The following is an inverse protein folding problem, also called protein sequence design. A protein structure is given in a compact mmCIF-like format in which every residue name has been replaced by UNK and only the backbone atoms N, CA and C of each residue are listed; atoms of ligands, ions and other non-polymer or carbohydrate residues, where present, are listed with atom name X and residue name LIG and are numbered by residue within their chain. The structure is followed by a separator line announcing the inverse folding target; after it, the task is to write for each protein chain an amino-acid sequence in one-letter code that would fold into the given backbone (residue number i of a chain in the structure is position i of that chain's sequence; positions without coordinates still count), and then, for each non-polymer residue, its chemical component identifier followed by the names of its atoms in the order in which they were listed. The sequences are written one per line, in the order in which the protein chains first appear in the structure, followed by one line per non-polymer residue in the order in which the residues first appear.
data_IF_875589760280
#
_entry.id   IF_875589760280
#
_cell.length_a   1.000
_cell.length_b   1.000
_cell.length_c   1.000
_cell.angle_alpha   90.00
_cell.angle_beta   90.00
_cell.angle_gamma   90.00
#
_symmetry.space_group_name_H-M   'P 1'
#
loop_
_entity.id
_entity.type
_entity.pdbx_description
1 polymer ?
#
# COMPACT_ATOMS: atom_id res chain seq x y z
N UNK A 1 21.72 18.83 5.02
CA UNK A 1 21.28 17.90 3.74
C UNK A 1 19.62 18.36 3.63
N UNK A 2 19.33 18.59 2.54
CA UNK A 2 17.70 18.29 2.44
C UNK A 2 17.88 17.50 1.41
N UNK A 3 16.37 16.36 2.11
CA UNK A 3 15.65 15.59 1.13
C UNK A 3 14.37 16.15 0.10
N UNK A 4 14.46 15.72 -1.12
CA UNK A 4 12.88 15.86 -1.93
C UNK A 4 12.32 14.52 -2.49
N UNK A 5 11.03 14.78 -1.86
CA UNK A 5 10.38 13.43 -2.67
C UNK A 5 10.33 13.71 -3.83
N UNK A 6 10.00 12.65 -4.48
CA UNK A 6 9.23 12.53 -6.02
C UNK A 6 7.99 12.58 -6.16
N UNK A 7 7.36 13.23 -7.05
CA UNK A 7 5.94 13.28 -7.51
C UNK A 7 5.82 11.68 -8.25
N UNK A 8 4.62 11.92 -8.35
CA UNK A 8 3.89 10.94 -8.95
C UNK A 8 3.14 11.64 -10.57
N UNK A 9 2.43 11.39 -11.90
CA UNK A 9 1.99 11.47 -12.75
C UNK A 9 0.31 11.25 -12.12
N UNK A 10 -0.18 12.01 -11.56
CA UNK A 10 -1.76 11.96 -11.05
C UNK A 10 -2.25 12.05 -12.01
N UNK A 11 -2.33 12.60 -13.48
CA UNK A 11 -2.92 12.21 -14.63
C UNK A 11 -3.00 10.84 -15.03
N UNK A 12 -2.02 9.95 -15.20
CA UNK A 12 -1.98 8.77 -15.35
C UNK A 12 -2.04 7.47 -14.19
N UNK A 13 -2.09 8.11 -13.48
CA UNK A 13 -2.50 7.39 -12.16
C UNK A 13 -3.68 8.02 -11.56
N UNK A 14 -4.72 8.02 -12.41
CA UNK A 14 -6.08 9.28 -11.94
C UNK A 14 -7.02 8.14 -12.04
N UNK A 15 -7.62 7.40 -10.29
CA UNK A 15 -8.53 6.45 -10.53
C UNK A 15 -10.10 6.78 -10.82
N UNK A 16 -10.00 7.79 -11.47
CA UNK A 16 -11.94 8.17 -11.71
C UNK A 16 -11.82 7.95 -12.91
N UNK A 17 -10.41 8.00 -14.07
CA UNK A 17 -10.24 7.77 -15.71
C UNK A 17 -9.42 6.38 -16.17
N UNK A 18 -8.75 6.02 -14.92
CA UNK A 18 -7.94 4.70 -15.13
C UNK A 18 -8.58 3.46 -16.08
N UNK A 19 -8.58 3.70 -16.97
CA UNK A 19 -8.87 2.26 -17.62
C UNK A 19 -8.68 0.55 -17.22
N UNK A 20 -7.70 0.62 -17.03
CA UNK A 20 -6.82 -0.84 -16.17
C UNK A 20 -8.01 -0.96 -14.93
N UNK A 21 -8.52 -0.16 -14.41
CA UNK A 21 -9.73 -0.47 -13.09
C UNK A 21 -10.63 -0.53 -13.67
N UNK A 22 -11.46 -2.13 -12.91
CA UNK A 22 -12.93 -2.25 -13.37
C UNK A 22 -13.56 -1.40 -13.19
N UNK A 23 -13.95 -0.06 -11.95
CA UNK A 23 -14.39 0.89 -11.95
C UNK A 23 -14.11 1.96 -11.49
N UNK A 24 -14.68 3.06 -11.82
CA UNK A 24 -13.86 4.58 -11.33
C UNK A 24 -14.21 4.70 -9.81
N UNK A 25 -12.97 5.49 -9.26
CA UNK A 25 -12.94 5.49 -7.67
C UNK A 25 -13.20 6.92 -7.17
N UNK A 26 -14.27 7.53 -7.13
CA UNK A 26 -14.24 8.99 -7.04
C UNK A 26 -13.17 9.33 -5.22
N UNK A 27 -12.19 10.26 -5.46
CA UNK A 27 -11.49 10.18 -3.96
C UNK A 27 -12.11 11.18 -2.89
N UNK A 28 -13.74 11.78 -3.06
CA UNK A 28 -14.46 12.42 -2.48
C UNK A 28 -15.48 11.80 -2.21
N UNK A 29 -15.83 10.27 -2.29
CA UNK A 29 -16.61 9.32 -1.96
C UNK A 29 -16.11 8.24 -2.40
N UNK A 30 -15.01 7.15 -1.78
CA UNK A 30 -14.27 6.43 -2.90
C UNK A 30 -15.22 5.25 -2.60
N UNK A 31 -15.96 4.84 -1.54
CA UNK A 31 -16.86 3.56 -0.87
C UNK A 31 -17.37 2.38 -2.06
N UNK A 32 -17.84 2.72 -2.79
CA UNK A 32 -18.64 2.55 -3.93
C UNK A 32 -17.77 2.13 -4.90
N UNK A 33 -16.68 2.54 -5.63
CA UNK A 33 -15.56 2.14 -6.57
C UNK A 33 -14.90 1.58 -5.82
N UNK A 34 -14.39 1.60 -4.68
CA UNK A 34 -13.48 0.79 -4.27
C UNK A 34 -14.05 -1.06 -3.80
N UNK A 35 -15.02 -1.07 -3.61
CA UNK A 35 -16.01 -1.86 -2.89
C UNK A 35 -16.41 -2.73 -4.90
N UNK A 36 -16.73 -2.37 -5.45
CA UNK A 36 -16.98 -2.93 -6.97
C UNK A 36 -15.32 -3.14 -7.69
N UNK A 37 -14.66 -2.77 -7.31
CA UNK A 37 -12.89 -3.24 -7.70
C UNK A 37 -12.02 -3.90 -6.98
N UNK A 38 -12.59 -4.16 -5.51
CA UNK A 38 -12.50 -5.15 -4.89
C UNK A 38 -13.22 -6.54 -4.55
N UNK A 39 -14.35 -6.58 -4.90
CA UNK A 39 -15.43 -7.66 -5.27
C UNK A 39 -14.42 -8.34 -7.13
N UNK A 40 -14.47 -7.37 -7.92
CA UNK A 40 -13.86 -8.08 -9.15
C UNK A 40 -12.30 -8.74 -8.70
N UNK A 41 -11.63 -7.78 -8.31
CA UNK A 41 -10.05 -8.34 -8.10
C UNK A 41 -10.50 -9.86 -7.38
N UNK A 42 -11.35 -9.82 -6.24
CA UNK A 42 -11.50 -11.12 -5.41
C UNK A 42 -11.55 -12.11 -6.32
N UNK A 43 -12.85 -11.92 -7.43
CA UNK A 43 -12.75 -12.81 -8.47
C UNK A 43 -12.31 -13.53 -9.55
N UNK A 44 -11.55 -12.41 -9.95
CA UNK A 44 -9.83 -12.59 -10.83
C UNK A 44 -8.92 -13.90 -9.83
N UNK A 45 -8.85 -13.73 -8.80
CA UNK A 45 -8.31 -14.11 -7.98
C UNK A 45 -8.97 -15.52 -7.31
N UNK A 46 -10.22 -15.78 -7.64
CA UNK A 46 -10.96 -17.19 -6.82
C UNK A 46 -10.62 -16.85 -5.47
N UNK A 47 -10.82 -15.42 -4.91
CA UNK A 47 -10.77 -15.66 -3.38
C UNK A 47 -12.56 -14.86 -3.18
N UNK A 48 -12.77 -15.77 -1.65
CA UNK A 48 -14.31 -15.62 -1.25
C UNK A 48 -14.70 -15.11 -0.22
N UNK A 49 -13.94 -13.36 -0.11
CA UNK A 49 -14.31 -13.02 1.07
C UNK A 49 -14.54 -11.17 1.06
N UNK A 50 -15.37 -10.93 0.22
CA UNK A 50 -15.37 -9.56 -0.08
C UNK A 50 -15.70 -8.95 1.32
N UNK A 51 -16.12 -9.51 2.85
CA UNK A 51 -16.66 -8.73 3.86
C UNK A 51 -15.27 -8.63 4.80
N UNK A 52 -13.72 -9.04 4.17
CA UNK A 52 -12.85 -9.06 4.74
C UNK A 52 -12.27 -8.41 4.31
N UNK A 53 -11.20 -7.79 5.27
CA UNK A 53 -9.27 -6.95 4.96
C UNK A 53 -9.01 -7.56 3.76
N UNK A 54 -8.88 -6.99 2.80
CA UNK A 54 -7.66 -7.69 1.26
C UNK A 54 -6.25 -6.63 1.54
N UNK A 55 -5.14 -7.33 1.41
CA UNK A 55 -4.28 -6.18 2.06
C UNK A 55 -3.27 -6.59 0.68
N UNK A 56 -3.09 -5.69 -0.22
CA UNK A 56 -2.09 -5.57 -1.32
C UNK A 56 -0.65 -5.76 -1.16
N UNK A 57 0.04 -6.47 -1.89
CA UNK A 57 1.52 -6.35 -2.87
C UNK A 57 1.95 -6.14 -4.00
N UNK A 58 2.50 -5.22 -4.10
CA UNK A 58 3.18 -4.81 -5.35
C UNK A 58 4.80 -4.44 -5.30
N UNK A 59 5.59 -5.46 -5.78
CA UNK A 59 6.90 -4.96 -5.06
C UNK A 59 7.99 -6.30 -5.71
N UNK A 60 9.42 -5.64 -5.95
CA UNK A 60 10.40 -6.77 -6.24
C UNK A 60 10.47 -7.54 -4.99
N UNK A 61 10.48 -9.05 -5.33
CA UNK A 61 10.63 -9.86 -4.08
C UNK A 61 11.95 -10.52 -3.15
N UNK A 62 12.38 -9.40 -2.93
CA UNK A 62 13.83 -8.89 -2.13
C UNK A 62 13.96 -8.46 -0.71
N UNK A 63 15.23 -9.11 0.14
CA UNK A 63 15.31 -8.62 0.94
C UNK A 63 14.99 -7.22 2.03
N UNK A 64 15.54 -6.53 0.58
CA UNK A 64 15.37 -4.65 0.97
C UNK A 64 14.14 -4.26 1.01
N UNK A 65 12.82 -4.61 0.60
CA UNK A 65 11.75 -4.73 0.47
C UNK A 65 11.09 -5.27 1.49
N UNK A 66 11.63 -6.25 2.67
CA UNK A 66 11.41 -7.06 3.50
C UNK A 66 10.02 -8.29 3.62
N UNK A 67 9.97 -8.31 2.08
CA UNK A 67 8.92 -9.43 1.92
C UNK A 67 9.56 -10.92 2.36
N UNK A 68 10.38 -11.40 2.93
CA UNK A 68 10.87 -12.29 3.50
C UNK A 68 10.23 -12.31 5.26
N UNK A 69 10.33 -10.93 5.75
CA UNK A 69 9.26 -10.54 6.93
C UNK A 69 7.97 -10.83 6.93
N UNK A 70 7.29 -10.40 5.77
CA UNK A 70 5.87 -10.71 5.89
C UNK A 70 5.78 -12.16 5.35
N UNK A 71 6.46 -12.78 4.92
CA UNK A 71 6.56 -14.46 4.25
C UNK A 71 6.61 -14.63 5.95
N UNK A 72 7.73 -14.91 6.87
CA UNK A 72 7.91 -15.46 8.38
C UNK A 72 6.29 -15.26 8.89
N UNK A 73 5.92 -13.90 8.59
CA UNK A 73 4.38 -13.26 10.03
C UNK A 73 3.08 -13.83 9.11
N UNK A 74 3.02 -14.41 8.00
CA UNK A 74 1.97 -14.79 7.82
C UNK A 74 1.07 -15.70 8.28
N UNK A 75 1.93 -17.00 8.74
CA UNK A 75 0.92 -17.85 9.36
C UNK A 75 0.72 -17.16 10.78
N UNK A 76 1.08 -16.41 11.49
CA UNK A 76 0.01 -16.16 12.49
C UNK A 76 -0.41 -14.58 12.31
N UNK A 77 -0.67 -13.91 11.17
CA UNK A 77 -1.13 -12.67 10.80
C UNK A 77 -3.09 -13.49 10.41
N UNK A 78 -2.53 -14.91 9.74
CA UNK A 78 -3.46 -15.56 9.45
C UNK A 78 -4.57 -16.41 10.67
N UNK A 79 -3.78 -16.50 11.40
CA UNK A 79 -4.51 -16.91 12.61
C UNK A 79 -5.28 -15.98 13.82
N UNK A 80 -4.38 -14.82 13.87
CA UNK A 80 -4.92 -13.65 14.44
C UNK A 80 -5.81 -12.37 13.67
N UNK A 81 -6.11 -12.81 12.43
CA UNK A 81 -6.84 -12.27 11.52
C UNK A 81 -7.34 -12.98 10.68
N UNK A 82 -8.69 -11.64 10.06
CA UNK A 82 -10.01 -12.48 9.25
C UNK A 82 -8.67 -12.14 7.44
N UNK A 83 -7.84 -11.49 7.41
CA UNK A 83 -7.16 -11.18 6.41
C UNK A 83 -7.39 -11.81 5.20
N UNK A 84 -6.96 -11.13 3.78
CA UNK A 84 -7.08 -11.98 2.07
C UNK A 84 -5.52 -11.29 2.26
N UNK A 85 -4.99 -11.80 1.37
CA UNK A 85 -3.69 -11.85 0.65
C UNK A 85 -3.62 -11.18 -1.16
N UNK A 86 -2.99 -10.67 -1.86
CA UNK A 86 -3.10 -10.45 -3.15
C UNK A 86 -1.38 -10.03 -3.32
N UNK A 87 -0.47 -10.93 -3.29
CA UNK A 87 0.89 -10.59 -4.24
C UNK A 87 1.44 -10.44 -5.49
N UNK A 88 1.62 -9.56 -6.05
CA UNK A 88 2.15 -9.50 -7.35
C UNK A 88 3.80 -9.08 -7.25
N UNK A 89 4.82 -9.64 -7.48
CA UNK A 89 6.05 -9.17 -7.87
C UNK A 89 6.77 -10.22 -8.50
N UNK A 90 8.18 -10.13 -8.95
CA UNK A 90 9.11 -11.32 -8.82
C UNK A 90 10.57 -10.82 -7.93
N UNK A 91 11.61 -11.24 -8.15
CA UNK A 91 12.54 -10.90 -7.32
C UNK A 91 13.52 -12.37 -6.79
N UNK A 92 14.17 -13.16 -5.86
CA UNK A 92 14.78 -14.01 -5.29
C UNK A 92 13.42 -15.41 -5.16
N UNK A 93 14.85 -16.20 -5.56
CA UNK A 93 13.57 -17.61 -6.09
C UNK A 93 12.82 -18.11 -4.80
N UNK A 94 14.04 -18.00 -3.70
CA UNK A 94 13.63 -18.70 -2.21
C UNK A 94 12.44 -17.78 -1.56
N UNK A 95 12.02 -16.53 -2.17
CA UNK A 95 10.88 -15.30 -1.55
C UNK A 95 9.52 -15.99 -3.11
N UNK A 96 10.22 -16.04 -4.00
CA UNK A 96 9.06 -16.48 -5.04
C UNK A 96 8.16 -18.07 -4.32
N UNK A 97 9.15 -18.80 -4.28
CA UNK A 97 8.60 -20.72 -3.98
C UNK A 97 7.84 -20.12 -2.69
N UNK A 98 8.89 -19.43 -1.09
CA UNK A 98 7.95 -19.22 -0.17
C UNK A 98 6.22 -18.79 -0.22
N UNK A 99 6.52 -17.88 -1.27
CA UNK A 99 4.86 -17.14 -1.22
C UNK A 99 4.12 -18.34 -2.18
N UNK A 100 4.43 -18.66 -2.88
CA UNK A 100 4.00 -19.83 -3.74
C UNK A 100 3.12 -20.93 -3.04
N UNK A 101 3.91 -20.97 -1.91
CA UNK A 101 3.62 -22.53 -0.92
C UNK A 101 2.45 -22.11 -0.20
N UNK A 102 3.06 -20.69 0.26
CA UNK A 102 2.07 -19.91 1.35
C UNK A 102 0.54 -20.17 0.53
N UNK A 103 0.47 -19.60 -0.85
CA UNK A 103 -1.22 -19.62 -1.31
C UNK A 103 -1.59 -20.95 -1.68
N UNK A 104 -0.45 -22.00 -1.97
CA UNK A 104 -0.61 -23.69 -1.93
C UNK A 104 -1.71 -23.82 -0.45
N UNK A 105 -1.21 -23.77 0.54
CA UNK A 105 -1.57 -23.84 1.82
C UNK A 105 -2.66 -23.53 2.39
N UNK A 106 -2.72 -21.90 1.90
CA UNK A 106 -4.46 -21.06 2.33
C UNK A 106 -4.96 -20.33 0.83
N UNK A 107 -5.04 -21.24 0.39
CA UNK A 107 -5.13 -20.97 -1.29
C UNK A 107 -6.98 -20.40 -1.30
N UNK A 108 -7.62 -20.07 -0.14
CA UNK A 108 -8.88 -19.08 0.13
C UNK A 108 -8.46 -17.87 0.63
N UNK A 109 -7.47 -17.56 1.15
CA UNK A 109 -6.60 -16.25 1.39
C UNK A 109 -5.93 -15.64 1.11
N UNK A 110 -4.78 -16.74 0.69
CA UNK A 110 -3.35 -15.40 -0.33
C UNK A 110 -3.40 -16.07 -1.78
N UNK A 111 -3.09 -15.25 -2.69
CA UNK A 111 -3.26 -15.20 -3.78
C UNK A 111 -1.88 -14.26 -4.71
N UNK A 112 -0.82 -15.47 -5.78
CA UNK A 112 0.03 -15.26 -5.45
C UNK A 112 0.52 -14.92 -7.37
N UNK A 113 0.78 -13.77 -8.29
CA UNK A 113 1.54 -13.62 -9.28
C UNK A 113 2.86 -13.55 -9.51
N UNK A 114 3.74 -13.99 -10.01
CA UNK A 114 4.48 -14.00 -10.33
C UNK A 114 5.15 -13.42 -11.30
N UNK A 115 5.73 -12.21 -11.22
CA UNK A 115 6.27 -11.12 -12.54
C UNK A 115 6.05 -9.87 -12.53
N UNK A 116 5.66 -9.07 -13.72
CA UNK A 116 5.26 -7.73 -13.55
C UNK A 116 4.26 -7.39 -14.78
N UNK A 117 3.45 -6.73 -13.93
CA UNK A 117 2.31 -6.45 -14.64
C UNK A 117 1.63 -5.07 -13.91
N UNK A 118 1.83 -4.24 -14.85
CA UNK A 118 1.05 -2.75 -14.14
C UNK A 118 -0.22 -2.70 -14.42
N UNK A 119 -0.80 -3.44 -15.36
CA UNK A 119 -2.88 -3.11 -15.12
C UNK A 119 -2.65 -4.07 -14.01
N UNK A 120 -2.47 -5.13 -13.76
CA UNK A 120 -2.83 -6.27 -12.47
C UNK A 120 -2.36 -5.31 -11.01
N UNK A 121 -1.06 -4.50 -11.30
CA UNK A 121 -1.30 -3.52 -10.40
C UNK A 121 -2.10 -2.71 -9.89
N UNK A 122 -2.65 -1.75 -10.59
CA UNK A 122 -3.35 -0.73 -10.63
C UNK A 122 -4.71 -1.45 -9.88
N UNK A 123 -4.95 -2.84 -10.65
CA UNK A 123 -6.43 -3.16 -10.21
C UNK A 123 -5.95 -3.60 -8.58
N UNK A 124 -4.27 -4.16 -8.52
CA UNK A 124 -4.81 -4.53 -6.74
C UNK A 124 -4.54 -3.14 -5.71
N UNK A 125 -3.94 -1.51 -6.37
CA UNK A 125 -4.12 -0.95 -5.33
C UNK A 125 -5.65 -0.23 -5.68
N UNK A 126 -6.34 -0.73 -6.68
CA UNK A 126 -7.74 -0.25 -6.74
C UNK A 126 -8.82 -1.08 -5.75
N UNK A 127 -8.05 -2.14 -5.98
CA UNK A 127 -8.92 -3.37 -5.00
C UNK A 127 -9.23 -3.51 -3.58
N UNK A 128 -7.34 -3.43 -2.84
CA UNK A 128 -7.28 -3.52 -1.77
C UNK A 128 -7.47 -2.44 -1.12
N UNK A 129 -8.17 -3.27 0.35
CA UNK A 129 -8.27 -1.95 1.80
C UNK A 129 -7.01 -1.54 1.74
N UNK A 130 -5.77 -2.26 1.84
CA UNK A 130 -4.28 -2.32 3.13
C UNK A 130 -3.28 -1.80 1.77
N UNK A 131 -2.72 -1.27 1.47
CA UNK A 131 -0.97 -1.48 0.48
C UNK A 131 0.22 -1.71 2.03
N UNK A 132 1.04 -3.16 1.90
CA UNK A 132 1.73 -3.23 2.25
C UNK A 132 3.24 -3.21 1.58
N UNK A 133 4.08 -2.46 2.86
CA UNK A 133 5.43 -1.79 2.44
C UNK A 133 6.38 -2.24 3.37
N UNK A 134 6.96 -3.47 4.26
CA UNK A 134 7.77 -3.35 5.28
C UNK A 134 9.14 -3.29 4.66
N UNK A 135 9.69 -2.36 3.88
CA UNK A 135 10.65 -2.06 3.93
C UNK A 135 11.86 -1.97 4.50
N UNK A 136 12.76 -2.44 4.61
CA UNK A 136 14.47 -2.09 5.39
C UNK A 136 14.67 -1.35 5.06
N UNK A 137 14.95 -0.82 3.74
CA UNK A 137 15.14 0.76 3.37
C UNK A 137 14.29 1.10 2.01
N UNK A 138 13.92 2.32 1.95
CA UNK A 138 12.79 3.02 0.87
C UNK A 138 13.00 4.48 1.03
N UNK A 139 13.92 4.72 0.14
CA UNK A 139 14.66 6.41 0.10
C UNK A 139 12.90 7.62 -0.30
N UNK A 140 12.58 7.01 -1.19
CA UNK A 140 11.67 7.83 -1.43
C UNK A 140 9.99 6.94 -1.41
N UNK A 141 10.43 5.71 -1.80
CA UNK A 141 9.00 4.98 -2.56
C UNK A 141 8.07 5.63 -3.60
N UNK A 142 7.35 4.66 -4.50
CA UNK A 142 6.39 5.89 -5.19
C UNK A 142 4.87 4.61 -4.94
N UNK A 143 4.97 3.21 -4.96
CA UNK A 143 3.86 2.14 -4.40
C UNK A 143 2.85 2.87 -3.50
N UNK A 144 3.46 3.50 -2.80
CA UNK A 144 2.56 4.30 -1.44
C UNK A 144 2.11 4.93 -2.08
N UNK A 145 2.35 5.57 -2.38
CA UNK A 145 1.59 7.20 -3.19
C UNK A 145 0.80 6.71 -4.20
N UNK A 146 0.93 5.40 -5.58
CA UNK A 146 0.16 5.12 -6.05
C UNK A 146 -1.45 4.44 -5.33
N UNK A 147 -0.96 3.51 -4.32
CA UNK A 147 -1.90 2.79 -3.63
C UNK A 147 -2.98 3.92 -2.92
N UNK A 148 -1.92 5.28 -2.06
CA UNK A 148 -2.86 6.26 -1.14
C UNK A 148 -3.45 6.63 -2.35
N UNK A 149 -3.30 6.82 -3.62
CA UNK A 149 -3.96 7.35 -4.64
C UNK A 149 -5.71 6.93 -5.32
N UNK A 150 -5.22 5.79 -5.46
CA UNK A 150 -6.16 4.52 -5.00
C UNK A 150 -7.16 3.90 -3.91
N UNK A 151 -6.68 4.56 -2.92
CA UNK A 151 -7.52 4.33 -1.66
C UNK A 151 -7.30 3.02 -1.08
N UNK A 152 -5.78 2.92 -1.00
CA UNK A 152 -5.50 1.96 -0.20
C UNK A 152 -4.72 2.29 0.43
N UNK A 153 -5.09 2.12 1.78
CA UNK A 153 -4.51 2.30 3.05
C UNK A 153 -2.79 1.79 3.48
N UNK A 154 -1.59 2.44 3.06
CA UNK A 154 -0.67 2.13 3.23
C UNK A 154 -0.48 1.15 4.55
N UNK A 155 0.16 0.54 5.05
CA UNK A 155 1.03 -0.50 6.18
C UNK A 155 2.37 -0.45 6.07
N UNK A 156 3.51 0.08 6.38
CA UNK A 156 5.05 0.03 6.18
C UNK A 156 5.85 0.25 7.36
N UNK A 157 7.03 0.40 7.13
CA UNK A 157 7.80 0.28 7.97
C UNK A 157 8.35 1.93 7.51
N UNK A 158 8.69 2.55 8.80
CA UNK A 158 8.87 3.84 9.16
C UNK A 158 10.25 3.71 8.65
N UNK A 159 10.63 4.49 7.37
CA UNK A 159 11.83 4.54 6.83
C UNK A 159 11.44 5.88 5.96
N UNK A 160 12.56 6.22 5.60
CA UNK A 160 12.90 7.43 4.70
C UNK A 160 11.69 7.55 3.91
N UNK A 161 11.32 7.58 2.84
CA UNK A 161 9.71 8.35 1.95
C UNK A 161 8.75 7.82 2.55
N UNK A 162 9.02 6.78 2.98
CA UNK A 162 7.74 6.04 3.90
C UNK A 162 6.87 6.65 5.38
N UNK A 163 8.22 6.94 5.93
CA UNK A 163 8.05 7.79 7.49
C UNK A 163 7.92 9.50 6.85
N UNK A 164 8.62 10.16 5.51
CA UNK A 164 7.75 11.05 5.30
C UNK A 164 6.30 11.32 4.12
N UNK A 165 6.02 10.61 3.81
CA UNK A 165 4.40 9.68 3.06
C UNK A 165 3.91 9.79 3.78
N UNK A 166 3.50 9.01 4.88
CA UNK A 166 2.25 8.55 5.76
C UNK A 166 2.21 8.94 7.11
N UNK A 167 0.88 9.86 7.15
CA UNK A 167 0.89 10.08 8.85
C UNK A 167 0.55 8.84 9.55
N UNK A 168 1.21 8.49 10.76
CA UNK A 168 0.41 7.55 11.23
C UNK A 168 -0.30 7.48 11.99
N UNK A 169 -1.54 6.45 12.47
CA UNK A 169 -2.57 6.37 13.04
C UNK A 169 -2.02 6.35 14.63
N UNK A 170 -2.24 7.10 15.21
CA UNK A 170 -1.95 7.64 16.81
C UNK A 170 -3.10 7.39 17.21
N UNK A 171 -3.81 7.86 18.77
CA UNK A 171 -4.75 8.02 19.39
C UNK A 171 -5.32 9.54 19.52
N UNK A 172 -3.67 10.37 19.48
CA UNK A 172 -4.07 12.19 19.79
C UNK A 172 -3.91 12.68 18.38
N UNK A 173 -4.23 12.11 17.31
CA UNK A 173 -4.66 12.68 16.12
C UNK A 173 -5.03 11.72 15.08
N UNK A 174 -6.21 13.43 14.63
CA UNK A 174 -7.29 12.39 13.63
C UNK A 174 -7.34 12.55 12.17
N UNK A 175 -5.80 12.57 11.80
CA UNK A 175 -4.81 13.19 10.68
C UNK A 175 -3.95 12.15 9.92
N UNK A 176 -4.11 11.04 10.29
CA UNK A 176 -4.01 9.89 9.88
C UNK A 176 -4.29 9.25 8.84
N UNK A 177 -3.33 9.01 7.76
CA UNK A 177 -3.03 7.83 6.63
C UNK A 177 -2.88 6.83 6.60
N UNK A 178 -2.39 6.05 7.46
CA UNK A 178 -2.13 4.59 7.62
C UNK A 178 -1.03 4.28 8.42
N UNK A 179 -0.67 3.00 8.42
CA UNK A 179 -0.20 2.58 9.66
C UNK A 179 1.83 2.35 9.74
N UNK A 180 2.61 3.02 10.66
CA UNK A 180 3.64 2.63 10.40
C UNK A 180 4.17 1.66 11.72
N UNK A 181 5.23 1.15 11.45
CA UNK A 181 6.01 0.62 12.69
C UNK A 181 7.37 0.57 12.39
N UNK A 182 8.08 0.17 13.60
CA UNK A 182 9.65 0.90 13.49
C UNK A 182 10.50 -0.12 13.40
N UNK A 183 10.75 -1.73 14.17
CA UNK A 183 11.43 -2.46 13.75
C UNK A 183 11.15 -3.13 13.01
N UNK A 184 12.36 -3.98 11.69
CA UNK A 184 11.92 -4.42 10.57
C UNK A 184 11.89 -6.20 11.26
N UNK A 185 11.05 -6.04 11.74
CA UNK A 185 10.80 -7.86 12.49
C UNK A 185 9.23 -8.20 12.11
N UNK A 186 8.92 -9.39 12.21
CA UNK A 186 7.78 -9.71 11.69
C UNK A 186 6.54 -9.46 12.65
N UNK A 187 7.19 -9.50 14.45
CA UNK A 187 6.09 -9.47 15.06
C UNK A 187 5.83 -7.83 14.92
N UNK A 188 6.73 -7.10 14.68
CA UNK A 188 6.18 -5.47 14.67
C UNK A 188 5.17 -5.40 13.83
N UNK A 189 5.62 -6.15 12.31
CA UNK A 189 4.44 -6.31 11.24
C UNK A 189 3.62 -6.83 11.10
N UNK A 190 3.63 -8.13 11.79
CA UNK A 190 2.14 -8.71 12.61
C UNK A 190 1.00 -7.78 13.26
N UNK A 191 1.70 -6.92 14.51
CA UNK A 191 1.01 -5.79 15.06
C UNK A 191 0.69 -5.03 14.00
N UNK A 192 1.54 -4.10 13.28
CA UNK A 192 0.34 -3.14 12.80
C UNK A 192 -0.53 -3.58 11.53
N UNK A 193 -0.26 -4.72 11.42
CA UNK A 193 -1.21 -5.63 10.54
C UNK A 193 -2.99 -5.91 11.55
N UNK A 194 -2.60 -6.64 12.09
CA UNK A 194 -3.50 -6.49 13.25
C UNK A 194 -4.10 -5.38 13.75
N UNK A 195 -3.93 -4.39 13.91
CA UNK A 195 -4.06 -3.07 14.30
C UNK A 195 -5.35 -2.60 12.96
N UNK A 196 -4.83 -2.70 11.73
CA UNK A 196 -4.93 -2.32 10.58
C UNK A 196 -6.43 -2.84 10.40
N UNK A 197 -6.56 -4.53 10.93
CA UNK A 197 -7.62 -4.96 10.46
C UNK A 197 -8.63 -4.68 11.82
N UNK A 198 -8.28 -4.64 12.77
CA UNK A 198 -9.40 -4.12 13.88
C UNK A 198 -10.06 -2.76 13.52
N UNK A 199 -9.21 -1.68 13.10
CA UNK A 199 -9.77 -0.77 13.06
C UNK A 199 -10.55 -0.67 11.30
N UNK A 200 -10.30 -1.38 10.60
CA UNK A 200 -11.46 -2.00 9.53
C UNK A 200 -12.94 -2.01 9.61
N UNK A 201 -12.79 -2.92 10.93
CA UNK A 201 -14.37 -3.25 11.15
C UNK A 201 -15.07 -1.95 11.68
N UNK A 202 -14.59 -0.73 12.15
CA UNK A 202 -15.27 0.73 12.25
C UNK A 202 -15.31 1.30 10.99
N UNK A 203 -16.17 0.99 10.31
CA UNK A 203 -16.89 1.50 8.63
C UNK A 203 -16.49 3.03 8.90
N UNK A 204 -17.03 3.84 9.92
CA UNK A 204 -16.59 5.47 9.71
C UNK A 204 -15.39 5.55 9.65
N UNK A 205 -14.47 5.06 10.84
CA UNK A 205 -12.61 5.46 11.45
C UNK A 205 -12.50 5.23 9.77
N UNK A 206 -12.13 3.99 9.46
CA UNK A 206 -11.60 3.35 8.09
C UNK A 206 -12.15 4.36 6.86
N UNK A 207 -13.34 4.40 6.83
CA UNK A 207 -13.63 5.05 5.24
C UNK A 207 -13.22 6.96 5.44
N UNK A 208 -12.85 7.51 6.50
CA UNK A 208 -12.60 8.59 7.22
C UNK A 208 -10.91 8.84 6.96
N UNK A 209 -10.29 7.72 7.21
CA UNK A 209 -9.05 7.65 6.85
C UNK A 209 -8.54 7.25 5.28
N UNK A 210 -9.52 6.83 4.61
CA UNK A 210 -9.63 6.19 3.14
C UNK A 210 -9.47 7.26 2.27
N UNK A 211 -10.84 7.97 2.76
CA UNK A 211 -10.59 9.50 1.69
C UNK A 211 -9.61 10.47 2.41
N UNK A 212 -8.83 10.81 3.69
CA UNK A 212 -8.06 11.24 3.69
C UNK A 212 -7.31 10.92 2.81
N UNK A 213 -6.68 9.61 2.75
CA UNK A 213 -5.63 9.25 2.28
C UNK A 213 -5.59 9.36 0.42
N UNK A 214 -6.53 9.50 0.23
CA UNK A 214 -6.75 9.75 -1.48
C UNK A 214 -7.07 10.92 -1.50
N UNK A 215 -6.79 12.15 -0.75
CA UNK A 215 -6.68 13.64 -0.48
C UNK A 215 -5.34 13.94 -0.44
N UNK A 216 -4.59 13.07 -0.36
CA UNK A 216 -2.91 13.70 -0.75
C UNK A 216 -2.41 13.72 -1.75
N UNK A 217 -2.32 15.07 -2.35
CA UNK A 217 -1.48 15.60 -3.57
C UNK A 217 0.13 15.05 -3.41
N UNK A 218 0.60 14.24 -4.24
CA UNK A 218 1.56 13.66 -4.31
C UNK A 218 2.45 13.83 -6.29
N UNK A 219 1.91 14.94 -6.62
CA UNK A 219 1.98 15.46 -7.56
C UNK A 219 3.93 16.01 -8.02
N UNK A 220 4.22 16.11 -9.35
CA UNK A 220 5.45 16.60 -9.61
C UNK A 220 5.59 17.88 -9.60
N UNK A 221 4.76 18.41 -9.46
CA UNK A 221 4.73 20.31 -9.40
C UNK A 221 4.77 20.48 -7.86
N UNK A 222 4.67 19.65 -6.74
CA UNK A 222 5.35 19.90 -5.48
C UNK A 222 6.66 19.87 -5.39
N UNK A 223 7.23 18.41 -5.88
CA UNK A 223 7.98 18.23 -6.10
C UNK A 223 9.34 19.57 -6.71
N UNK A 224 8.66 20.08 -7.81
CA UNK A 224 9.50 20.84 -9.01
C UNK A 224 9.38 21.84 -7.88
N UNK A 225 7.99 22.84 -6.99
CA UNK A 225 8.36 23.95 -5.97
C UNK A 225 9.31 23.90 -5.14
N UNK A 226 10.08 22.32 -4.52
CA UNK A 226 11.13 22.40 -3.77
C UNK A 226 11.86 22.33 -4.32
N UNK A 227 12.73 21.78 -5.97
CA UNK A 227 13.74 22.33 -6.30
C UNK A 227 13.73 23.40 -6.99
N UNK A 228 12.78 24.39 -7.15
CA UNK A 228 12.96 25.66 -7.61
C UNK A 228 13.03 26.76 -6.42
N UNK A 229 12.73 26.53 -4.88
CA UNK A 229 13.11 26.85 -3.94
C UNK A 229 14.50 26.36 -3.73
N UNK A 230 15.19 25.46 -3.15
CA UNK A 230 16.77 24.70 -3.71
C UNK A 230 17.84 25.67 -3.98
N UNK A 231 17.13 26.03 -5.55
CA UNK A 231 17.92 26.43 -6.36
C UNK A 231 17.86 27.93 -6.33
N UNK A 232 16.87 28.62 -5.95
CA UNK A 232 17.05 29.87 -5.77
C UNK A 232 17.72 30.29 -4.19
N UNK A 233 17.46 29.38 -3.25
CA UNK A 233 18.24 29.54 -1.88
C UNK A 233 19.93 29.59 -2.22
N UNK A 234 20.56 28.15 -3.23
CA UNK A 234 21.90 28.26 -3.86
C UNK A 234 22.21 29.65 -4.49
N UNK A 235 21.19 29.85 -5.75
CA UNK A 235 21.22 30.97 -6.14
C UNK A 235 22.05 32.81 -5.52
N UNK A 236 21.26 32.64 -4.23
CA UNK A 236 21.08 33.49 -3.29
C UNK A 236 22.41 33.86 -2.18
N UNK A 237 23.36 32.76 -2.70
CA UNK A 237 24.41 32.53 -1.62
C UNK A 237 25.46 33.02 -2.07
N UNK A 238 26.00 33.15 -3.82
CA UNK A 238 26.76 33.44 -4.26
C UNK A 238 26.52 35.01 -4.93
#
# INVERSE_FOLDING_TARGET
MVGILNGIDEEAWNPLTDASIPHPIDPSAPSMGKKKCKESILKEFKLSFPNKPLLGVVSRLYEQKGLDLLLSALPEILKSTDATFIILGSGAEDQENGFLDMAKTYPEKIAVKIGFDDALARRIFAGSDFFLMPSRFEPCGLAQQYAMRYGSVPIARKTGGLADTIRPRTDESKDHTGYLFDKADKISLAHAIKQACDDWRSEEFYSEMQTRTMQISCSWELAAQKYAQLYNWISAKD
#
